data_IF_902624856103
#
_entry.id   IF_902624856103
#
_cell.length_a   1.000
_cell.length_b   1.000
_cell.length_c   1.000
_cell.angle_alpha   90.00
_cell.angle_beta   90.00
_cell.angle_gamma   90.00
#
_symmetry.space_group_name_H-M   'P 1'
#
loop_
_entity.id
_entity.type
_entity.pdbx_description
1 polymer ?
#
# COMPACT_ATOMS: atom_id res chain seq x y z
N UNK A 1 4.50 5.88 13.98
CA UNK A 1 4.47 5.78 13.03
C UNK A 1 4.49 4.52 12.28
N UNK A 2 3.72 3.62 12.43
CA UNK A 2 3.39 2.04 11.74
C UNK A 2 3.21 1.76 10.23
N UNK A 3 2.28 2.93 9.57
CA UNK A 3 2.09 2.25 8.20
C UNK A 3 3.50 3.70 7.40
N UNK A 4 3.96 4.63 7.84
CA UNK A 4 4.37 5.30 7.41
C UNK A 4 5.97 3.98 7.23
N UNK A 5 6.23 3.62 7.74
CA UNK A 5 7.16 2.01 7.79
C UNK A 5 6.63 0.87 6.69
N UNK A 6 5.38 0.96 6.88
CA UNK A 6 5.04 -0.16 5.90
C UNK A 6 4.61 0.00 4.62
N UNK A 7 5.08 1.14 4.48
CA UNK A 7 4.65 1.65 2.74
C UNK A 7 6.32 1.88 2.53
N UNK A 8 6.77 2.32 3.20
CA UNK A 8 8.46 2.53 3.02
C UNK A 8 9.19 0.96 2.84
N UNK A 9 9.12 0.03 3.42
CA UNK A 9 9.34 -1.32 3.26
C UNK A 9 8.95 -2.02 2.29
N UNK A 10 7.49 -2.24 2.03
CA UNK A 10 7.21 -2.64 0.69
C UNK A 10 7.17 -2.65 -0.53
N UNK A 11 7.66 -0.93 -0.63
CA UNK A 11 7.69 0.01 -1.86
C UNK A 11 9.62 -0.51 -2.16
N UNK A 12 9.80 -0.62 -0.96
CA UNK A 12 11.32 -1.26 -0.97
C UNK A 12 11.68 -2.47 -1.15
N UNK A 13 10.89 -3.47 -0.83
CA UNK A 13 10.90 -4.82 -1.33
C UNK A 13 10.66 -5.41 -2.92
N UNK A 14 9.54 -4.38 -3.64
CA UNK A 14 9.36 -4.14 -4.60
C UNK A 14 9.99 -3.20 -5.89
N UNK A 15 11.33 -3.00 -5.25
CA UNK A 15 12.30 -2.41 -6.63
C UNK A 15 11.77 -0.89 -6.60
N UNK A 16 10.30 -0.26 -6.04
CA UNK A 16 10.72 0.85 -6.32
C UNK A 16 10.51 2.09 -5.99
N UNK A 17 10.94 3.38 -6.83
CA UNK A 17 11.57 4.71 -6.39
C UNK A 17 10.25 5.18 -5.50
N UNK A 18 10.36 6.04 -4.79
CA UNK A 18 9.27 6.81 -4.39
C UNK A 18 8.49 7.99 -5.67
N UNK A 19 9.31 8.04 -6.97
CA UNK A 19 8.54 8.81 -7.93
C UNK A 19 7.77 7.56 -8.57
N UNK A 20 8.08 6.20 -8.98
CA UNK A 20 7.39 5.15 -9.61
C UNK A 20 6.07 5.22 -8.90
N UNK A 21 6.16 4.66 -7.59
CA UNK A 21 4.84 4.72 -6.66
C UNK A 21 3.98 5.94 -6.91
N UNK A 22 4.74 7.13 -6.31
CA UNK A 22 3.87 8.09 -7.08
C UNK A 22 3.15 8.39 -8.25
N UNK A 23 3.35 8.29 -9.60
CA UNK A 23 3.01 7.75 -10.79
C UNK A 23 2.13 6.58 -10.67
N UNK A 24 2.62 5.55 -10.28
CA UNK A 24 1.02 4.97 -9.90
C UNK A 24 -0.04 5.33 -9.51
N UNK A 25 0.11 5.10 -8.19
CA UNK A 25 -0.93 6.10 -7.84
C UNK A 25 -1.86 7.13 -8.44
N UNK A 26 -0.65 7.84 -9.03
CA UNK A 26 -1.85 9.13 -10.11
C UNK A 26 -2.03 8.49 -11.18
N UNK A 27 -2.04 7.51 -11.56
CA UNK A 27 -2.22 7.22 -13.04
C UNK A 27 -3.50 5.79 -12.46
N UNK A 28 -4.15 5.67 -10.78
CA UNK A 28 -5.21 4.88 -11.24
C UNK A 28 -6.48 6.31 -10.27
N UNK A 29 -6.23 7.34 -10.26
CA UNK A 29 -7.26 8.37 -9.84
C UNK A 29 -6.61 9.22 -9.04
N UNK A 30 -5.58 9.43 -8.33
CA UNK A 30 -5.23 10.29 -6.90
C UNK A 30 -4.14 10.92 -7.33
N UNK A 31 -4.11 12.25 -7.92
CA UNK A 31 -3.08 12.74 -8.19
C UNK A 31 -1.98 12.78 -6.60
N UNK A 32 -0.79 11.91 -7.06
CA UNK A 32 0.05 11.75 -5.76
C UNK A 32 2.03 12.31 -6.46
N UNK A 33 1.99 13.58 -5.50
CA UNK A 33 3.65 13.61 -6.16
C UNK A 33 4.73 12.90 -5.16
N UNK A 34 5.84 12.29 -5.78
CA UNK A 34 7.00 12.12 -4.98
C UNK A 34 7.19 12.71 -3.51
N UNK A 35 6.64 14.03 -3.54
CA UNK A 35 6.94 14.75 -2.17
C UNK A 35 5.96 14.96 -1.31
N UNK A 36 4.51 14.44 -1.65
CA UNK A 36 3.84 14.03 -0.81
C UNK A 36 3.95 12.21 -0.44
N UNK A 37 4.41 11.67 -1.55
CA UNK A 37 4.71 10.06 -0.79
C UNK A 37 6.13 10.29 0.32
N UNK A 38 6.50 11.02 -0.24
CA UNK A 38 8.16 11.14 0.99
C UNK A 38 7.83 11.85 2.48
N UNK A 39 6.89 12.15 2.18
CA UNK A 39 6.82 13.19 3.54
C UNK A 39 5.72 12.06 4.29
N UNK A 40 5.11 11.22 3.59
CA UNK A 40 4.09 10.25 4.31
C UNK A 40 5.14 9.28 4.84
N UNK A 41 6.15 8.95 3.83
CA UNK A 41 6.81 7.63 4.29
C UNK A 41 7.67 8.11 5.72
N UNK A 42 7.94 9.41 5.53
CA UNK A 42 8.45 10.29 6.42
C UNK A 42 7.77 10.67 8.25
N UNK A 43 6.45 10.17 7.70
CA UNK A 43 5.62 10.38 9.16
C UNK A 43 5.21 11.83 9.03
N UNK A 44 6.17 13.15 8.06
CA UNK A 44 5.66 14.20 8.28
C UNK A 44 4.22 14.72 7.39
N UNK A 45 3.10 13.73 6.80
CA UNK A 45 1.78 14.14 6.56
C UNK A 45 1.16 12.88 6.79
N UNK A 46 0.51 13.04 6.92
CA UNK A 46 -1.05 11.97 7.52
C UNK A 46 -1.40 11.48 6.21
N UNK A 47 -1.57 10.26 6.40
CA UNK A 47 -2.25 9.66 5.00
C UNK A 47 -3.75 9.55 5.11
N UNK A 48 -4.68 10.00 4.46
CA UNK A 48 -6.10 9.80 4.84
C UNK A 48 -6.46 8.57 3.93
N UNK A 49 -7.72 7.82 4.60
CA UNK A 49 -7.77 6.43 4.22
C UNK A 49 -7.66 5.86 2.69
N UNK A 50 -8.50 7.08 1.78
CA UNK A 50 -8.14 6.90 0.28
C UNK A 50 -6.81 6.48 -0.35
N UNK A 51 -5.90 7.84 0.33
CA UNK A 51 -4.58 7.78 0.31
C UNK A 51 -3.95 6.17 0.23
N UNK A 52 -4.49 5.68 1.44
CA UNK A 52 -3.83 4.44 2.00
C UNK A 52 -4.56 3.44 0.80
N UNK A 53 -5.51 3.62 0.33
CA UNK A 53 -6.11 2.07 -0.31
C UNK A 53 -5.65 2.42 -1.94
N UNK A 54 -5.41 3.44 -2.28
CA UNK A 54 -5.17 3.72 -3.12
C UNK A 54 -3.12 3.46 -3.15
N UNK A 55 -2.27 3.69 -2.57
CA UNK A 55 -1.05 3.49 -2.08
C UNK A 55 -1.23 1.63 -1.73
N UNK A 56 -1.94 1.26 -1.14
CA UNK A 56 -1.78 -0.32 -1.07
C UNK A 56 -2.09 -0.75 -2.25
N UNK A 57 -3.48 -0.40 -3.16
CA UNK A 57 -3.51 -0.81 -4.64
C UNK A 57 -2.22 -0.94 -5.33
N UNK A 58 -1.62 0.12 -5.72
CA UNK A 58 -0.18 0.67 -6.42
C UNK A 58 0.56 -0.43 -5.65
N UNK A 59 0.86 -1.30 -4.03
CA UNK A 59 1.64 -1.97 -3.72
C UNK A 59 1.23 -3.41 -4.35
N UNK A 60 -0.02 -3.64 -5.04
CA UNK A 60 -0.57 -4.97 -4.76
C UNK A 60 -1.27 -5.63 -3.59
N UNK A 61 -1.41 -4.76 -2.80
CA UNK A 61 -1.48 -5.08 -1.24
C UNK A 61 -2.45 -4.87 -1.09
N UNK A 62 -3.94 -5.12 0.54
CA UNK A 62 -4.92 -4.90 0.90
C UNK A 62 -4.14 -4.01 2.09
N UNK A 63 -5.13 -2.66 1.88
CA UNK A 63 -4.91 -1.28 2.78
C UNK A 63 -4.68 -2.19 4.39
N UNK A 64 -5.38 -2.72 4.78
CA UNK A 64 -5.20 -3.79 6.17
C UNK A 64 -3.89 -3.74 6.65
N UNK A 65 -2.65 -4.53 5.42
CA UNK A 65 -1.24 -4.62 5.46
C UNK A 65 -0.36 -3.40 5.71
N UNK A 66 -0.92 -2.36 5.67
CA UNK A 66 -0.30 -1.55 5.80
C UNK A 66 -0.49 -0.47 7.51
N UNK A 67 -1.42 -0.94 8.26
CA UNK A 67 -1.74 -0.43 9.56
C UNK A 67 -1.13 -1.63 10.55
N UNK A 68 -0.81 -1.19 11.34
CA UNK A 68 -0.30 -2.11 12.37
C UNK A 68 -1.56 -3.15 12.78
N UNK A 69 -1.08 -4.19 12.85
CA UNK A 69 -1.63 -5.43 13.23
C UNK A 69 -2.10 -4.97 14.79
N UNK A 70 -3.65 -4.85 14.87
CA UNK A 70 -4.23 -4.67 16.03
C UNK A 70 -3.67 -5.79 17.50
N UNK A 71 -3.42 -5.43 18.36
CA UNK A 71 -3.05 -5.88 19.30
C UNK A 71 -4.97 -6.53 19.83
N UNK A 72 -4.81 -7.78 19.25
CA UNK A 72 -6.28 -8.46 19.32
C UNK A 72 -6.24 -8.95 20.30
N UNK A 73 -6.90 -8.63 21.17
CA UNK A 73 -7.40 -8.98 22.72
C UNK A 73 -8.23 -10.38 22.00
N UNK A 74 -7.89 -11.75 21.95
CA UNK A 74 -8.17 -13.00 21.33
C UNK A 74 -9.47 -12.77 21.46
N UNK A 75 -10.13 -12.30 20.44
CA UNK A 75 -11.61 -12.71 19.49
C UNK A 75 -11.10 -14.34 19.34
N UNK A 76 -12.08 -14.93 19.56
CA UNK A 76 -12.18 -16.11 18.93
C UNK A 76 -12.92 -16.07 17.75
N UNK A 77 -11.54 -16.41 16.54
CA UNK A 77 -11.95 -17.27 15.39
C UNK A 77 -13.44 -17.08 14.69
N UNK A 78 -13.56 -16.07 13.57
CA UNK A 78 -14.55 -16.61 12.64
C UNK A 78 -13.00 -17.25 11.45
N UNK A 79 -13.28 -18.18 11.06
CA UNK A 79 -12.97 -18.84 10.00
C UNK A 79 -13.14 -18.08 9.01
N UNK A 80 -13.02 -17.48 7.93
CA UNK A 80 -12.94 -17.58 6.55
C UNK A 80 -11.92 -17.24 5.97
N UNK A 81 -10.89 -17.87 4.68
CA UNK A 81 -10.05 -18.19 4.09
C UNK A 81 -10.43 -16.75 2.54
N UNK A 82 -9.29 -16.32 2.54
CA UNK A 82 -9.38 -15.99 0.64
C UNK A 82 -8.32 -15.71 -0.03
N UNK A 83 -7.83 -16.39 -0.19
CA UNK A 83 -6.69 -16.71 -1.42
C UNK A 83 -7.35 -15.84 -2.24
N UNK A 84 -6.85 -14.83 -3.48
CA UNK A 84 -6.52 -14.67 -4.39
C UNK A 84 -5.53 -14.66 -4.86
N UNK A 85 -4.61 -15.25 -6.25
CA UNK A 85 -3.77 -15.29 -7.02
C UNK A 85 -3.75 -14.81 -7.85
N UNK A 86 -2.63 -13.75 -7.89
CA UNK A 86 -1.77 -13.07 -9.54
C UNK A 86 -2.83 -14.01 -10.85
N UNK A 87 -2.50 -12.59 -11.29
CA UNK A 87 -2.33 -12.93 -12.87
C UNK A 87 -2.35 -12.03 -14.13
N UNK A 88 -2.09 -11.18 -14.79
CA UNK A 88 -2.32 -10.40 -15.82
C UNK A 88 -0.27 -10.06 -15.95
N UNK A 89 -0.15 -11.47 -16.55
CA UNK A 89 1.17 -11.03 -17.50
C UNK A 89 0.96 -10.76 -19.27
N UNK A 90 1.25 -9.79 -19.62
CA UNK A 90 2.29 -9.96 -21.28
C UNK A 90 0.96 -10.80 -22.34
N UNK A 91 0.58 -9.79 -23.32
CA UNK A 91 1.20 -9.68 -24.98
C UNK A 91 0.95 -11.00 -25.38
N UNK A 92 0.40 -10.95 -26.37
CA UNK A 92 0.24 -11.61 -27.79
C UNK A 92 -0.91 -12.50 -28.16
N UNK A 93 -1.85 -12.38 -29.44
CA UNK A 93 -1.03 -11.82 -30.77
C UNK A 93 -2.30 -12.36 -31.72
#
# INVERSE_FOLDING_TARGET
>A
MHTARAIERMRLALGLTQHQLATHCTAMSRPMTNTALSRTERAHRRCDIDDLVVIAEALGARATALLPAGICPAHPRHTEADLCCRAQGVLLG
#
